data_IF_677428606696
#
_entry.id   IF_677428606696
#
_cell.length_a   1.000
_cell.length_b   1.000
_cell.length_c   1.000
_cell.angle_alpha   90.00
_cell.angle_beta   90.00
_cell.angle_gamma   90.00
#
_symmetry.space_group_name_H-M   'P 1'
#
loop_
_entity.id
_entity.type
_entity.pdbx_description
1 polymer ?
#
# COMPACT_ATOMS: atom_id res chain seq x y z
N UNK A 1 30.84 4.75 41.24
CA UNK A 1 29.68 5.49 40.36
C UNK A 1 30.32 5.15 39.04
N UNK A 2 30.43 4.05 38.35
CA UNK A 2 30.69 3.63 37.09
C UNK A 2 29.89 3.99 36.04
N UNK A 3 30.62 5.16 35.24
CA UNK A 3 30.41 5.61 34.05
C UNK A 3 30.30 4.59 33.03
N UNK A 4 29.57 3.82 33.18
CA UNK A 4 29.66 2.28 31.96
C UNK A 4 29.46 3.47 30.47
N UNK A 5 30.49 4.01 29.96
CA UNK A 5 30.11 5.09 28.43
C UNK A 5 30.12 3.63 27.67
N UNK A 6 29.27 3.50 27.56
CA UNK A 6 28.43 2.44 26.43
C UNK A 6 28.91 3.15 25.12
N UNK A 7 30.24 2.99 24.63
CA UNK A 7 31.01 3.26 23.60
C UNK A 7 30.24 2.68 22.67
N UNK A 8 28.75 2.61 22.54
CA UNK A 8 28.35 1.83 20.97
C UNK A 8 29.65 2.17 20.02
N UNK A 9 30.34 0.83 19.62
CA UNK A 9 31.21 1.58 18.52
C UNK A 9 30.58 2.24 17.52
N UNK A 10 30.85 3.15 17.51
CA UNK A 10 30.11 4.44 16.08
C UNK A 10 30.33 3.46 15.19
N UNK A 11 31.54 2.26 14.90
CA UNK A 11 31.24 1.45 14.07
C UNK A 11 29.91 0.54 14.21
N UNK A 12 29.47 0.04 15.14
CA UNK A 12 28.46 -1.25 15.57
C UNK A 12 27.15 -0.34 14.85
N UNK A 13 26.85 1.23 15.43
CA UNK A 13 25.88 1.87 14.52
C UNK A 13 25.67 2.04 13.46
N UNK A 14 26.69 2.37 12.39
CA UNK A 14 27.36 2.06 11.13
C UNK A 14 26.93 1.47 10.05
N UNK A 15 27.24 0.22 10.98
CA UNK A 15 26.76 -1.43 10.62
C UNK A 15 25.48 -1.34 10.78
N UNK A 16 24.85 -1.29 12.12
CA UNK A 16 23.57 -1.25 11.86
C UNK A 16 22.53 -0.53 10.92
N UNK A 17 22.73 0.69 10.70
CA UNK A 17 22.62 1.47 9.91
C UNK A 17 22.78 1.16 8.32
N UNK A 18 24.02 0.88 8.13
CA UNK A 18 24.38 0.31 6.65
C UNK A 18 23.59 -1.39 6.50
N UNK A 19 22.86 -2.05 7.07
CA UNK A 19 22.50 -3.25 7.14
C UNK A 19 20.42 -3.07 6.91
N UNK A 20 20.60 -1.85 7.50
CA UNK A 20 19.05 -1.82 7.91
C UNK A 20 18.86 -1.02 6.77
N UNK A 21 19.59 0.21 6.24
CA UNK A 21 19.07 0.86 5.13
C UNK A 21 18.81 0.27 3.56
N UNK A 22 19.57 -0.98 3.70
CA UNK A 22 19.40 -1.67 2.00
C UNK A 22 18.13 -2.39 2.32
N UNK A 23 17.47 -3.06 3.73
CA UNK A 23 16.90 -3.91 3.88
C UNK A 23 15.27 -2.99 3.70
N UNK A 24 15.43 -1.88 4.18
CA UNK A 24 14.41 -0.62 4.08
C UNK A 24 14.24 -0.43 2.17
N UNK A 25 15.34 -0.22 1.73
CA UNK A 25 15.23 -0.06 0.20
C UNK A 25 14.49 -1.40 -0.51
N UNK A 26 14.69 -2.17 -0.39
CA UNK A 26 14.50 -3.54 -0.54
C UNK A 26 13.06 -3.48 -0.68
N UNK A 27 12.82 -3.71 1.14
CA UNK A 27 10.97 -3.25 1.70
C UNK A 27 10.29 -2.21 0.75
N UNK A 28 10.69 -0.81 0.30
CA UNK A 28 10.30 -0.24 -0.56
C UNK A 28 9.94 -0.73 -1.83
N UNK A 29 10.41 -0.99 -2.43
CA UNK A 29 10.46 -1.27 -3.85
C UNK A 29 9.87 -2.79 -3.79
N UNK A 30 10.19 -3.83 -3.02
CA UNK A 30 9.17 -4.53 -3.24
C UNK A 30 7.55 -4.67 -2.43
N UNK A 31 6.96 -3.30 -2.01
CA UNK A 31 6.15 -3.17 -1.87
C UNK A 31 4.95 -2.80 -2.93
N UNK A 32 4.16 -3.92 -2.74
CA UNK A 32 2.77 -3.67 -4.25
C UNK A 32 2.28 -2.42 -3.91
N UNK A 33 2.31 -1.68 -5.12
CA UNK A 33 1.56 -0.72 -4.90
C UNK A 33 -0.08 -0.68 -4.90
N UNK A 34 -0.85 -1.15 -3.75
CA UNK A 34 -2.28 -1.21 -3.95
C UNK A 34 -3.08 -0.39 -4.64
N UNK A 35 -3.51 -0.38 -5.99
CA UNK A 35 -4.02 0.08 -6.72
C UNK A 35 -5.53 0.39 -6.43
N UNK A 36 -5.89 1.46 -5.76
CA UNK A 36 -7.47 1.97 -5.01
C UNK A 36 -8.06 1.34 -6.58
N UNK A 37 -8.72 0.32 -6.66
CA UNK A 37 -9.85 -0.09 -7.88
C UNK A 37 -10.88 1.02 -8.10
N UNK A 38 -10.92 1.22 -9.35
CA UNK A 38 -11.78 2.97 -9.51
C UNK A 38 -13.34 2.73 -9.31
N UNK A 39 -13.88 2.99 -8.11
CA UNK A 39 -15.22 2.98 -8.02
C UNK A 39 -16.32 4.23 -8.84
N UNK A 40 -17.43 3.86 -9.71
CA UNK A 40 -18.09 4.51 -10.38
C UNK A 40 -19.94 4.42 -9.98
N UNK A 41 -20.92 5.41 -9.77
CA UNK A 41 -21.93 5.09 -9.14
C UNK A 41 -23.16 4.59 -10.18
N UNK A 42 -24.11 3.69 -9.76
CA UNK A 42 -24.99 2.96 -10.85
C UNK A 42 -25.94 4.00 -11.02
N UNK A 43 -26.37 4.35 -11.90
CA UNK A 43 -27.25 4.94 -12.97
C UNK A 43 -28.84 4.58 -13.01
N UNK A 44 -28.48 3.18 -12.49
CA UNK A 44 -29.88 2.80 -11.68
C UNK A 44 -30.71 3.12 -9.97
N UNK A 45 -29.18 2.50 -9.16
CA UNK A 45 -30.28 3.14 -8.26
C UNK A 45 -29.47 3.72 -7.18
N UNK A 46 -28.10 4.66 -8.00
CA UNK A 46 -27.59 5.77 -7.29
C UNK A 46 -26.38 5.15 -6.53
N UNK A 47 -26.15 4.13 -6.07
CA UNK A 47 -25.09 3.32 -5.43
C UNK A 47 -23.90 3.35 -5.89
N UNK A 48 -22.96 3.54 -4.98
CA UNK A 48 -21.24 3.25 -5.16
C UNK A 48 -21.11 2.01 -5.22
N UNK A 49 -20.60 1.53 -6.89
CA UNK A 49 -19.99 -0.08 -6.97
C UNK A 49 -18.38 0.54 -7.72
N UNK A 50 -17.91 -0.80 -7.71
CA UNK A 50 -16.28 -0.81 -8.06
C UNK A 50 -16.63 -0.98 -9.44
N UNK A 51 -15.90 -0.18 -10.23
CA UNK A 51 -16.15 -0.08 -12.11
C UNK A 51 -15.66 -1.56 -12.78
N UNK A 52 -14.91 -2.74 -11.94
CA UNK A 52 -14.87 -3.93 -12.71
C UNK A 52 -16.19 -4.66 -12.89
N UNK A 53 -17.49 -4.34 -11.95
CA UNK A 53 -18.76 -5.31 -12.32
C UNK A 53 -19.37 -4.27 -13.01
N UNK A 54 -19.42 -5.58 -13.89
CA UNK A 54 -20.33 -4.89 -15.66
C UNK A 54 -21.98 -4.93 -15.20
N UNK A 55 -22.17 -5.77 -13.66
CA UNK A 55 -23.70 -5.50 -13.39
C UNK A 55 -23.90 -5.11 -11.69
N UNK A 56 -24.56 -4.36 -12.13
CA UNK A 56 -24.95 -3.44 -10.38
C UNK A 56 -25.56 -4.90 -9.32
N UNK A 57 -25.02 -5.24 -8.27
CA UNK A 57 -25.29 -6.46 -7.01
C UNK A 57 -26.57 -5.70 -6.91
N UNK A 58 -27.25 -4.40 -6.66
CA UNK A 58 -27.69 -4.21 -5.66
C UNK A 58 -29.49 -4.21 -6.89
N UNK A 59 -29.21 -3.54 -8.25
CA UNK A 59 -30.21 -3.63 -8.57
C UNK A 59 -30.39 -4.53 -10.30
N UNK A 60 -29.44 -5.41 -10.20
CA UNK A 60 -29.42 -6.25 -11.76
C UNK A 60 -28.96 -5.18 -12.89
N UNK A 61 -29.06 -4.40 -13.06
CA UNK A 61 -28.59 -3.13 -14.20
C UNK A 61 -27.00 -2.82 -14.70
N UNK A 62 -27.37 -3.61 -15.88
CA UNK A 62 -25.82 -3.11 -16.60
C UNK A 62 -25.28 -2.31 -16.94
N UNK A 63 -24.07 -1.87 -16.03
CA UNK A 63 -23.02 -1.02 -16.48
C UNK A 63 -22.01 -0.56 -17.29
N UNK A 64 -21.81 -1.76 -18.37
CA UNK A 64 -20.72 -1.92 -19.10
C UNK A 64 -21.36 -0.92 -20.83
N UNK A 65 -20.64 0.28 -20.20
CA UNK A 65 -20.95 1.69 -21.68
C UNK A 65 -20.07 0.75 -22.62
N UNK A 66 -20.82 1.70 -23.56
CA UNK A 66 -20.30 1.37 -25.12
C UNK A 66 -19.05 1.58 -25.26
N UNK A 67 -18.05 0.43 -25.52
CA UNK A 67 -16.89 0.90 -26.21
C UNK A 67 -16.67 1.70 -27.45
#
# INVERSE_FOLDING_TARGET
MGEEKREYNLAILILLVLLCWPAAIVYYFTRPKVTAKPTRICSGCGRQIPAEYSVCPYCGRSMVGPT
#
